data_IF_117908457025
#
_entry.id   IF_117908457025
#
_cell.length_a   1.000
_cell.length_b   1.000
_cell.length_c   1.000
_cell.angle_alpha   90.00
_cell.angle_beta   90.00
_cell.angle_gamma   90.00
#
_symmetry.space_group_name_H-M   'P 1'
#
loop_
_entity.id
_entity.type
_entity.pdbx_description
1 polymer ?
2 non-polymer ?
3 water ?
#
# COMPACT_ATOMS: atom_id res chain seq x y z
N UNK A 1 10.00 -5.91 -3.19
CA UNK A 1 10.06 -4.53 -2.60
C UNK A 1 9.40 -4.55 -1.22
N UNK A 2 9.91 -3.70 -0.34
CA UNK A 2 9.25 -3.54 0.97
C UNK A 2 8.87 -2.07 1.15
N UNK A 3 7.68 -1.78 1.64
CA UNK A 3 7.24 -0.40 1.86
C UNK A 3 6.88 -0.26 3.35
N UNK A 4 7.41 0.75 4.03
CA UNK A 4 7.11 0.92 5.45
C UNK A 4 5.81 1.70 5.66
N UNK A 5 5.04 1.20 6.63
CA UNK A 5 3.79 1.85 6.99
C UNK A 5 4.03 2.73 8.21
N UNK A 6 4.12 4.03 7.94
CA UNK A 6 4.43 5.06 8.90
C UNK A 6 5.91 5.43 8.87
N UNK A 7 6.17 6.69 9.20
CA UNK A 7 7.55 7.20 9.26
C UNK A 7 8.03 7.09 10.69
N UNK A 8 9.34 7.04 10.94
CA UNK A 8 9.80 6.83 12.30
C UNK A 8 9.49 8.00 13.23
N UNK A 9 9.40 9.20 12.69
CA UNK A 9 9.09 10.38 13.49
C UNK A 9 7.61 10.51 13.80
N UNK A 10 6.79 9.57 13.34
CA UNK A 10 5.37 9.50 13.55
C UNK A 10 4.55 9.97 12.36
N UNK A 11 5.22 10.39 11.29
CA UNK A 11 4.50 10.82 10.09
C UNK A 11 3.62 9.73 9.51
N UNK A 12 2.35 10.07 9.26
CA UNK A 12 1.39 9.13 8.71
C UNK A 12 1.57 8.99 7.20
N UNK A 13 2.60 8.26 6.80
CA UNK A 13 2.98 8.18 5.40
C UNK A 13 3.48 6.77 5.06
N UNK A 14 3.37 6.41 3.79
CA UNK A 14 4.14 5.28 3.24
C UNK A 14 5.57 5.75 3.01
N UNK A 15 6.55 4.91 3.34
CA UNK A 15 7.95 5.20 3.08
C UNK A 15 8.59 4.02 2.33
N UNK A 16 8.90 4.17 1.05
CA UNK A 16 8.70 5.39 0.27
C UNK A 16 7.26 5.54 -0.19
N UNK A 17 6.85 6.72 -0.65
CA UNK A 17 5.45 6.88 -1.05
C UNK A 17 5.26 6.83 -2.57
N UNK A 18 6.36 6.74 -3.29
CA UNK A 18 6.35 6.60 -4.74
C UNK A 18 7.50 5.65 -5.09
N UNK A 19 7.17 4.49 -5.64
CA UNK A 19 8.23 3.54 -5.96
C UNK A 19 7.93 2.84 -7.29
N UNK A 20 8.96 2.20 -7.82
CA UNK A 20 8.86 1.43 -9.05
C UNK A 20 9.24 -0.04 -8.79
N UNK A 21 8.46 -0.94 -9.36
CA UNK A 21 8.76 -2.37 -9.23
C UNK A 21 8.67 -3.04 -10.60
N UNK A 22 9.15 -4.27 -10.66
CA UNK A 22 9.07 -5.08 -11.88
C UNK A 22 7.74 -5.81 -11.94
N UNK A 23 7.20 -6.00 -13.14
CA UNK A 23 6.01 -6.85 -13.27
C UNK A 23 6.27 -8.23 -12.62
N UNK A 24 5.40 -8.67 -11.72
CA UNK A 24 5.52 -9.93 -11.01
C UNK A 24 6.23 -9.79 -9.66
N UNK A 25 6.66 -8.58 -9.30
CA UNK A 25 7.35 -8.34 -8.04
C UNK A 25 6.35 -8.33 -6.88
N UNK A 26 6.78 -8.94 -5.78
CA UNK A 26 6.00 -8.93 -4.54
C UNK A 26 6.30 -7.67 -3.71
N UNK A 27 5.25 -6.96 -3.32
CA UNK A 27 5.43 -5.86 -2.38
C UNK A 27 5.03 -6.32 -0.98
N UNK A 28 5.92 -6.13 -0.02
CA UNK A 28 5.55 -6.39 1.38
C UNK A 28 5.39 -5.05 2.11
N UNK A 29 4.18 -4.80 2.58
CA UNK A 29 3.92 -3.60 3.37
C UNK A 29 4.06 -3.92 4.86
N UNK A 30 4.98 -3.26 5.53
CA UNK A 30 5.38 -3.61 6.88
C UNK A 30 5.05 -2.50 7.88
N UNK A 31 4.43 -2.85 9.00
CA UNK A 31 4.13 -1.85 10.04
C UNK A 31 5.42 -1.29 10.64
N UNK A 32 5.55 0.03 10.66
CA UNK A 32 6.78 0.67 11.13
C UNK A 32 6.50 1.60 12.30
N UNK A 33 5.50 2.47 12.20
CA UNK A 33 5.09 3.33 13.31
C UNK A 33 3.69 3.88 13.06
N UNK A 34 3.01 4.30 14.13
CA UNK A 34 1.73 4.99 14.03
C UNK A 34 0.56 4.13 13.62
N UNK A 35 0.66 2.81 13.79
CA UNK A 35 -0.45 1.94 13.40
C UNK A 35 -1.58 2.05 14.41
N UNK A 36 -2.74 1.55 14.02
CA UNK A 36 -2.92 0.62 12.93
C UNK A 36 -2.89 1.27 11.54
N UNK A 37 -2.66 0.45 10.52
CA UNK A 37 -2.71 0.85 9.12
C UNK A 37 -3.34 -0.28 8.32
N UNK A 38 -3.78 0.00 7.10
CA UNK A 38 -4.02 -1.05 6.12
C UNK A 38 -3.66 -0.50 4.74
N UNK A 39 -3.87 -1.31 3.71
CA UNK A 39 -3.67 -0.81 2.37
C UNK A 39 -4.83 -1.18 1.47
N UNK A 40 -5.21 -0.12 0.77
CA UNK A 40 -6.35 -0.27 -0.13
C UNK A 40 -6.00 0.36 -1.48
N UNK A 41 -6.26 -0.34 -2.57
CA UNK A 41 -6.01 0.27 -3.88
C UNK A 41 -7.26 1.00 -4.36
N UNK A 42 -7.04 2.13 -5.02
CA UNK A 42 -8.10 2.96 -5.60
C UNK A 42 -8.58 2.36 -6.92
N UNK A 43 -9.83 1.92 -6.94
CA UNK A 43 -10.47 1.36 -8.12
C UNK A 43 -10.46 2.22 -9.36
N UNK A 44 -10.31 3.54 -9.25
CA UNK A 44 -10.24 4.38 -10.45
C UNK A 44 -8.81 4.63 -10.92
N UNK A 45 -7.80 4.29 -10.12
CA UNK A 45 -6.42 4.62 -10.48
C UNK A 45 -5.54 3.36 -10.47
N UNK A 46 -6.03 2.29 -11.06
CA UNK A 46 -5.23 1.10 -11.36
C UNK A 46 -5.39 0.76 -12.84
N UNK A 47 -4.47 0.01 -13.42
CA UNK A 47 -4.55 -0.40 -14.82
C UNK A 47 -5.83 -1.17 -15.13
N UNK A 48 -6.20 -1.23 -16.41
CA UNK A 48 -7.39 -1.97 -16.82
C UNK A 48 -7.25 -3.47 -16.57
N UNK A 49 -8.33 -4.13 -16.18
CA UNK A 49 -8.27 -5.57 -15.96
C UNK A 49 -7.86 -5.99 -14.55
N UNK A 50 -7.33 -5.07 -13.75
CA UNK A 50 -6.97 -5.37 -12.36
C UNK A 50 -8.23 -5.33 -11.49
N UNK A 51 -8.43 -6.37 -10.70
CA UNK A 51 -9.51 -6.40 -9.71
C UNK A 51 -8.97 -5.95 -8.35
N UNK A 52 -9.34 -4.74 -7.96
CA UNK A 52 -8.94 -4.09 -6.73
C UNK A 52 -9.34 -4.84 -5.47
N UNK A 53 -10.40 -5.65 -5.54
CA UNK A 53 -10.77 -6.46 -4.39
C UNK A 53 -9.83 -7.64 -4.16
N UNK A 54 -9.06 -8.04 -5.17
CA UNK A 54 -8.10 -9.11 -4.95
C UNK A 54 -6.77 -8.61 -4.42
N UNK A 55 -6.44 -7.34 -4.66
CA UNK A 55 -5.14 -6.85 -4.24
C UNK A 55 -5.19 -5.96 -3.01
N UNK A 56 -6.38 -5.51 -2.63
CA UNK A 56 -6.55 -4.66 -1.45
C UNK A 56 -6.83 -5.52 -0.22
N UNK A 57 -6.42 -5.02 0.94
CA UNK A 57 -7.01 -5.53 2.18
C UNK A 57 -8.49 -5.10 2.21
N UNK A 58 -9.36 -5.89 2.82
CA UNK A 58 -10.70 -5.40 3.15
C UNK A 58 -10.58 -4.13 3.99
N UNK A 59 -11.42 -3.15 3.71
CA UNK A 59 -11.38 -1.82 4.28
C UNK A 59 -11.34 -1.82 5.80
N UNK A 60 -11.98 -2.81 6.42
CA UNK A 60 -12.06 -2.89 7.86
C UNK A 60 -11.03 -3.79 8.52
N UNK A 61 -10.21 -4.50 7.75
CA UNK A 61 -9.10 -5.25 8.32
C UNK A 61 -7.94 -4.29 8.60
N UNK A 62 -7.26 -4.47 9.72
CA UNK A 62 -6.18 -3.58 10.13
C UNK A 62 -4.92 -4.38 10.48
N UNK A 63 -3.75 -3.81 10.23
CA UNK A 63 -2.50 -4.31 10.80
C UNK A 63 -2.27 -3.54 12.10
N UNK A 64 -2.34 -4.21 13.24
CA UNK A 64 -2.42 -3.52 14.52
C UNK A 64 -1.09 -3.51 15.28
N UNK A 65 -0.26 -4.52 15.06
CA UNK A 65 0.89 -4.73 15.94
C UNK A 65 2.21 -4.44 15.27
N UNK A 66 3.25 -4.12 16.01
CA UNK A 66 4.55 -3.89 15.40
C UNK A 66 4.99 -5.11 14.61
N UNK A 67 5.53 -4.87 13.41
CA UNK A 67 6.07 -5.93 12.59
C UNK A 67 5.05 -6.62 11.70
N UNK A 68 3.76 -6.35 11.87
CA UNK A 68 2.79 -7.07 11.02
C UNK A 68 3.01 -6.67 9.55
N UNK A 69 2.66 -7.57 8.64
CA UNK A 69 2.94 -7.39 7.21
C UNK A 69 1.71 -7.78 6.38
N UNK A 70 1.62 -7.19 5.20
CA UNK A 70 0.65 -7.54 4.17
C UNK A 70 1.41 -7.51 2.83
N UNK A 71 1.35 -8.61 2.10
CA UNK A 71 2.08 -8.76 0.84
C UNK A 71 1.12 -8.95 -0.33
N UNK A 72 1.52 -8.42 -1.48
CA UNK A 72 0.72 -8.58 -2.69
C UNK A 72 1.64 -8.54 -3.90
N UNK A 73 1.33 -9.39 -4.88
CA UNK A 73 2.13 -9.35 -6.10
C UNK A 73 1.33 -8.64 -7.19
N UNK A 74 1.99 -7.70 -7.86
CA UNK A 74 1.35 -7.02 -9.00
C UNK A 74 1.97 -7.50 -10.31
N UNK A 75 1.12 -7.79 -11.29
CA UNK A 75 1.58 -8.23 -12.60
C UNK A 75 1.31 -7.24 -13.71
N UNK A 76 0.13 -6.61 -13.76
CA UNK A 76 -0.24 -5.72 -14.86
C UNK A 76 0.56 -4.42 -14.81
N UNK A 77 1.15 -4.03 -15.94
CA UNK A 77 2.00 -2.84 -15.98
C UNK A 77 1.16 -1.56 -15.90
N UNK A 78 1.75 -0.51 -15.34
CA UNK A 78 1.07 0.78 -15.24
C UNK A 78 1.16 1.31 -13.81
N UNK A 79 0.36 2.33 -13.53
CA UNK A 79 0.41 3.04 -12.25
C UNK A 79 -0.77 2.67 -11.36
N UNK A 80 -0.47 2.40 -10.09
CA UNK A 80 -1.46 2.01 -9.10
C UNK A 80 -1.44 3.04 -7.96
N UNK A 81 -2.61 3.50 -7.54
CA UNK A 81 -2.60 4.41 -6.39
C UNK A 81 -3.22 3.65 -5.22
N UNK A 82 -2.65 3.85 -4.04
CA UNK A 82 -3.19 3.15 -2.87
C UNK A 82 -3.19 4.07 -1.65
N UNK A 83 -3.95 3.68 -0.63
CA UNK A 83 -4.03 4.52 0.55
C UNK A 83 -4.30 3.66 1.79
N UNK A 84 -4.07 4.26 2.95
CA UNK A 84 -4.41 3.60 4.21
C UNK A 84 -5.78 4.13 4.67
N UNK A 85 -6.76 3.26 4.84
CA UNK A 85 -8.14 3.65 5.14
C UNK A 85 -8.28 4.54 6.36
N UNK A 86 -7.70 4.21 7.50
CA UNK A 86 -7.92 5.07 8.68
C UNK A 86 -7.21 6.41 8.57
N UNK A 87 -6.15 6.47 7.79
CA UNK A 87 -5.33 7.66 7.64
C UNK A 87 -5.44 8.31 6.26
N UNK A 88 -6.49 8.06 5.51
CA UNK A 88 -6.59 8.54 4.14
C UNK A 88 -6.77 10.06 4.04
N UNK A 89 -7.54 10.62 4.97
CA UNK A 89 -7.75 12.07 5.01
C UNK A 89 -6.55 12.76 5.65
N UNK A 90 -5.67 11.99 6.30
CA UNK A 90 -4.47 12.55 6.91
C UNK A 90 -3.27 12.58 5.98
N UNK A 91 -3.40 12.11 4.74
CA UNK A 91 -2.33 12.22 3.76
C UNK A 91 -1.59 10.91 3.50
N UNK A 92 -2.05 9.81 4.10
CA UNK A 92 -1.37 8.53 3.94
C UNK A 92 -1.79 7.82 2.65
N UNK A 93 -1.15 8.26 1.57
CA UNK A 93 -1.47 7.85 0.20
C UNK A 93 -0.17 7.62 -0.56
N UNK A 94 -0.19 6.65 -1.49
CA UNK A 94 1.04 6.33 -2.19
C UNK A 94 0.77 5.88 -3.62
N UNK A 95 1.86 5.63 -4.32
CA UNK A 95 1.78 5.28 -5.75
C UNK A 95 2.89 4.25 -6.04
N UNK A 96 2.54 3.27 -6.86
CA UNK A 96 3.54 2.34 -7.37
C UNK A 96 3.41 2.20 -8.88
N UNK A 97 4.54 2.24 -9.56
CA UNK A 97 4.56 2.03 -11.01
C UNK A 97 5.17 0.65 -11.28
N UNK A 98 4.45 -0.18 -12.01
CA UNK A 98 4.92 -1.53 -12.37
C UNK A 98 5.42 -1.52 -13.82
N UNK A 99 6.69 -1.88 -13.98
CA UNK A 99 7.35 -1.75 -15.28
C UNK A 99 7.64 -3.11 -15.90
X LIG B 1 -2.35 4.30 8.29
#
# INVERSE_FOLDING_TARGET
AEVLLGSSDGGLAFVPSDLSIASGEKITFKNNAGFPHNDLFDKKEVPAGVDVTKISMPEEDLLNAPGEEYSVTLTEKGTYKFYCAPHAGAGMVGKVTVN
CU CU
#
